data_IF_107879339765
#
_entry.id   IF_107879339765
#
_cell.length_a   1.000
_cell.length_b   1.000
_cell.length_c   1.000
_cell.angle_alpha   90.00
_cell.angle_beta   90.00
_cell.angle_gamma   90.00
#
_symmetry.space_group_name_H-M   'P 1'
#
loop_
_entity.id
_entity.type
_entity.pdbx_description
1 polymer ?
#
# COMPACT_ATOMS: atom_id res chain seq x y z
N UNK A 1 45.49 16.05 16.02
CA UNK A 1 44.64 16.06 16.96
C UNK A 1 43.18 16.59 16.74
N UNK A 2 43.08 17.86 16.32
CA UNK A 2 41.85 18.51 16.49
C UNK A 2 41.75 18.01 14.45
N UNK A 3 42.43 17.92 13.49
CA UNK A 3 42.01 17.84 12.40
C UNK A 3 41.62 15.92 12.47
N UNK A 4 41.76 14.95 12.81
CA UNK A 4 41.37 14.02 13.35
C UNK A 4 40.00 13.82 13.67
N UNK A 5 39.46 14.36 14.82
CA UNK A 5 38.74 14.65 15.28
C UNK A 5 37.33 15.17 14.28
N UNK A 6 37.77 15.96 13.30
CA UNK A 6 37.12 17.17 12.39
C UNK A 6 36.73 15.76 11.52
N UNK A 7 37.51 14.94 10.70
CA UNK A 7 37.21 14.37 9.93
C UNK A 7 36.76 12.73 10.82
N UNK A 8 36.89 11.83 12.08
CA UNK A 8 36.07 11.22 12.55
C UNK A 8 34.35 11.93 12.47
N UNK A 9 34.29 13.28 12.62
CA UNK A 9 32.68 13.96 12.80
C UNK A 9 32.22 13.99 11.45
N UNK A 10 33.02 14.35 10.48
CA UNK A 10 32.54 13.96 9.20
C UNK A 10 31.96 13.03 8.79
N UNK A 11 32.82 11.60 8.83
CA UNK A 11 32.70 10.65 8.80
C UNK A 11 31.34 9.76 9.42
N UNK A 12 31.15 10.67 10.24
CA UNK A 12 29.79 9.64 11.21
C UNK A 12 28.41 10.54 10.84
N UNK A 13 28.41 11.09 10.18
CA UNK A 13 27.18 12.28 10.07
C UNK A 13 27.75 11.42 8.25
N UNK A 14 28.51 11.66 8.08
CA UNK A 14 28.28 10.63 6.31
C UNK A 14 27.41 9.09 6.36
N UNK A 15 27.86 8.37 7.30
CA UNK A 15 27.07 6.95 7.62
C UNK A 15 25.98 6.95 8.47
N UNK A 16 25.70 7.91 8.81
CA UNK A 16 23.98 8.42 9.75
C UNK A 16 22.92 8.90 8.56
N UNK A 17 23.01 9.50 7.36
CA UNK A 17 22.74 10.22 6.24
C UNK A 17 22.51 8.44 5.30
N UNK A 18 23.66 7.87 5.13
CA UNK A 18 23.45 7.07 4.48
C UNK A 18 22.48 5.76 5.18
N UNK A 19 22.55 5.65 6.98
CA UNK A 19 21.82 4.37 6.88
C UNK A 19 20.12 5.12 7.20
N UNK A 20 20.17 6.59 6.73
CA UNK A 20 18.63 7.08 7.05
C UNK A 20 18.44 7.34 5.77
N UNK A 21 18.92 6.50 4.29
CA UNK A 21 18.13 6.67 3.29
C UNK A 21 18.22 5.07 2.97
N UNK A 22 16.79 4.44 3.68
CA UNK A 22 16.66 3.20 3.37
C UNK A 22 15.90 3.34 1.91
N UNK A 23 16.03 2.29 1.12
CA UNK A 23 15.32 2.01 -0.41
C UNK A 23 13.61 1.74 -0.02
N UNK A 24 13.43 2.54 -0.58
CA UNK A 24 11.59 2.55 -0.64
C UNK A 24 11.00 1.49 -0.08
N UNK A 25 9.87 0.44 0.34
CA UNK A 25 9.49 -0.61 0.89
C UNK A 25 8.99 -1.00 -0.38
N UNK A 26 8.56 -1.89 -0.46
CA UNK A 26 7.66 -2.90 -1.50
C UNK A 26 6.32 -2.44 -1.06
N UNK A 27 5.77 -2.09 -2.48
CA UNK A 27 4.01 -1.43 -1.89
C UNK A 27 2.84 -2.81 -1.20
N UNK A 28 2.42 -2.83 -0.23
CA UNK A 28 1.87 -4.00 -0.03
C UNK A 28 0.01 -3.09 0.52
N UNK A 29 -0.67 -3.72 -0.73
CA UNK A 29 -1.97 -3.73 -0.45
C UNK A 29 -2.46 -4.19 0.82
N UNK A 30 -3.38 -3.68 1.49
CA UNK A 30 -4.02 -3.89 3.14
C UNK A 30 -5.50 -3.68 2.69
N UNK A 31 -6.39 -5.16 2.94
CA UNK A 31 -7.51 -4.88 2.68
C UNK A 31 -8.13 -5.20 3.96
N UNK A 32 -8.91 -4.42 4.31
CA UNK A 32 -9.96 -4.06 5.37
C UNK A 32 -11.23 -4.03 5.25
N UNK A 33 -11.99 -4.23 6.14
CA UNK A 33 -13.00 -4.93 6.02
C UNK A 33 -14.03 -4.65 7.58
N UNK A 34 -14.65 -3.71 7.58
CA UNK A 34 -15.12 -2.66 9.01
C UNK A 34 -14.45 -2.70 9.66
N UNK A 35 -13.14 -1.88 9.46
CA UNK A 35 -12.29 -1.87 10.17
C UNK A 35 -10.82 -3.05 10.73
N UNK A 36 -11.32 -4.35 10.00
CA UNK A 36 -10.62 -5.31 10.54
C UNK A 36 -9.70 -5.80 9.19
N UNK A 37 -8.43 -5.75 9.27
CA UNK A 37 -7.64 -6.23 8.11
C UNK A 37 -8.03 -7.68 8.15
N UNK A 38 -8.25 -7.93 6.86
CA UNK A 38 -8.43 -9.05 6.46
C UNK A 38 -7.13 -9.93 6.04
N UNK A 39 -6.44 -9.01 4.91
CA UNK A 39 -5.23 -9.60 4.32
C UNK A 39 -4.46 -8.40 3.37
N UNK A 40 -3.07 -9.04 3.60
CA UNK A 40 -1.99 -7.95 3.25
C UNK A 40 -1.09 -8.68 2.31
N UNK A 41 -1.44 -8.37 1.02
CA UNK A 41 -0.10 -8.06 0.05
C UNK A 41 0.51 -7.73 -0.35
N UNK A 42 1.89 -8.52 -1.01
CA UNK A 42 2.98 -7.56 -1.12
C UNK A 42 3.01 -7.77 -2.73
N UNK A 43 2.32 -6.91 -3.56
CA UNK A 43 2.26 -6.50 -4.70
C UNK A 43 3.78 -6.95 -5.47
N UNK A 44 4.82 -6.57 -5.04
CA UNK A 44 5.47 -7.12 -6.34
C UNK A 44 5.80 -8.14 -6.39
N UNK A 45 5.72 -9.12 -5.40
CA UNK A 45 5.88 -10.71 -5.38
C UNK A 45 4.77 -10.99 -5.85
N UNK A 46 3.66 -10.56 -6.38
CA UNK A 46 2.82 -11.78 -6.89
C UNK A 46 3.11 -12.08 -8.57
N UNK A 47 3.03 -13.09 -8.46
CA UNK A 47 3.62 -14.11 -9.73
C UNK A 47 2.36 -13.82 -11.13
N UNK A 48 1.46 -14.23 -10.92
CA UNK A 48 0.52 -14.52 -11.80
C UNK A 48 -0.71 -13.59 -11.40
N UNK A 49 -1.17 -13.01 -12.06
CA UNK A 49 -2.55 -12.59 -11.77
C UNK A 49 -3.21 -13.59 -11.07
N UNK A 50 -4.56 -13.34 -9.88
CA UNK A 50 -5.74 -13.72 -9.74
C UNK A 50 -6.35 -12.70 -9.05
N UNK A 51 -7.93 -13.55 -8.50
CA UNK A 51 -9.06 -12.86 -8.14
C UNK A 51 -9.37 -13.51 -6.74
N UNK A 52 -9.68 -12.43 -6.18
CA UNK A 52 -11.03 -13.66 -4.89
C UNK A 52 -12.56 -12.34 -4.49
N UNK A 53 -12.85 -13.48 -3.87
CA UNK A 53 -14.03 -12.53 -3.20
C UNK A 53 -14.11 -12.13 -2.10
N UNK A 54 -14.31 -10.90 -1.65
CA UNK A 54 -14.41 -10.92 -0.31
C UNK A 54 -16.13 -10.22 0.15
N UNK A 55 -16.56 -11.59 1.01
CA UNK A 55 -17.95 -11.20 1.47
C UNK A 55 -18.31 -10.26 3.18
N UNK A 56 -18.90 -9.62 2.81
CA UNK A 56 -19.46 -9.29 4.62
C UNK A 56 -20.49 -9.96 4.73
N UNK A 57 -20.33 -9.57 6.32
CA UNK A 57 -21.60 -10.11 6.74
C UNK A 57 -23.24 -9.83 6.10
N UNK A 58 -23.35 -8.91 5.87
CA UNK A 58 -24.66 -8.58 5.20
C UNK A 58 -25.20 -8.74 4.11
N UNK A 59 -24.32 -9.60 2.80
CA UNK A 59 -24.61 -10.16 1.98
C UNK A 59 -23.79 -9.66 0.47
N UNK A 60 -22.87 -8.48 1.17
CA UNK A 60 -22.56 -7.78 0.05
C UNK A 60 -21.16 -7.94 -0.20
N UNK A 61 -20.84 -8.51 -2.06
CA UNK A 61 -19.76 -8.97 -2.49
C UNK A 61 -19.02 -8.04 -3.16
N UNK A 62 -17.36 -8.13 -3.39
CA UNK A 62 -16.56 -7.00 -3.17
C UNK A 62 -15.40 -8.46 -4.50
N UNK A 63 -15.54 -8.50 -5.69
CA UNK A 63 -14.47 -9.52 -6.18
C UNK A 63 -13.04 -8.65 -6.65
N UNK A 64 -11.83 -9.08 -6.15
CA UNK A 64 -10.61 -8.02 -5.68
C UNK A 64 -9.66 -8.73 -6.96
N UNK A 65 -9.50 -7.76 -7.93
CA UNK A 65 -7.86 -8.79 -8.68
C UNK A 65 -6.88 -7.94 -8.40
N UNK A 66 -5.66 -9.11 -8.50
CA UNK A 66 -4.38 -8.53 -8.28
C UNK A 66 -3.57 -8.82 -9.24
N UNK A 67 -2.52 -7.88 -9.78
CA UNK A 67 -1.97 -8.19 -10.30
C UNK A 67 -0.35 -7.97 -10.22
N UNK A 68 0.35 -8.02 -10.33
CA UNK A 68 1.66 -7.48 -10.00
C UNK A 68 2.12 -5.98 -10.37
N UNK A 69 2.33 -5.51 -8.81
CA UNK A 69 2.51 -4.30 -9.04
C UNK A 69 1.30 -3.26 -8.60
N UNK A 70 -0.20 -4.11 -8.97
CA UNK A 70 -1.38 -3.16 -8.69
C UNK A 70 -2.88 -4.29 -8.29
N UNK A 71 -3.92 -3.53 -7.64
CA UNK A 71 -4.87 -4.13 -7.51
C UNK A 71 -5.84 -3.51 -8.25
N UNK A 72 -7.40 -3.98 -8.02
CA UNK A 72 -8.40 -2.83 -8.11
C UNK A 72 -9.67 -4.07 -8.03
N UNK A 73 -10.83 -3.60 -7.59
CA UNK A 73 -12.17 -4.17 -7.07
C UNK A 73 -12.68 -4.72 -8.69
N UNK A 74 -12.83 -5.42 -9.44
CA UNK A 74 -13.31 -5.85 -10.72
C UNK A 74 -14.63 -6.15 -10.92
N UNK A 75 -15.15 -6.32 -9.91
CA UNK A 75 -16.74 -6.67 -9.76
C UNK A 75 -17.25 -6.11 -8.30
N UNK A 76 -18.97 -5.90 -7.99
CA UNK A 76 -19.31 -5.64 -6.62
C UNK A 76 -20.97 -5.62 -6.90
N UNK A 77 -21.06 -5.83 -5.95
CA UNK A 77 -22.63 -5.85 -6.03
C UNK A 77 -23.48 -4.63 -5.31
N UNK A 78 -22.31 -3.46 -5.02
CA UNK A 78 -22.64 -2.61 -4.29
C UNK A 78 -23.48 -1.46 -5.50
N UNK A 79 -24.24 -0.72 -4.76
CA UNK A 79 -25.30 -0.29 -5.92
C UNK A 79 -24.89 1.09 -6.84
N UNK A 80 -23.80 1.58 -5.47
CA UNK A 80 -23.16 3.15 -6.40
C UNK A 80 -21.96 2.59 -7.65
N UNK A 81 -21.38 1.43 -7.20
CA UNK A 81 -20.22 0.87 -8.08
C UNK A 81 -18.56 1.60 -8.04
N UNK A 82 -18.38 2.48 -6.88
CA UNK A 82 -17.76 3.65 -6.70
C UNK A 82 -16.39 2.85 -6.89
N UNK A 83 -15.92 1.30 -6.04
CA UNK A 83 -15.23 0.71 -6.18
C UNK A 83 -14.61 0.57 -7.49
N UNK A 84 -15.52 -0.02 -8.17
CA UNK A 84 -15.27 -0.77 -9.66
C UNK A 84 -14.79 0.39 -10.54
N UNK A 85 -15.32 1.18 -10.21
CA UNK A 85 -15.29 2.72 -11.15
C UNK A 85 -13.62 3.36 -10.83
N UNK A 86 -13.17 3.14 -9.68
CA UNK A 86 -11.95 3.58 -9.18
C UNK A 86 -10.82 3.08 -10.27
N UNK A 87 -11.20 1.84 -10.80
CA UNK A 87 -10.01 1.26 -11.33
C UNK A 87 -9.00 0.55 -10.74
N UNK A 88 -7.64 0.41 -11.27
CA UNK A 88 -6.45 0.14 -10.55
C UNK A 88 -5.81 1.11 -9.87
N UNK A 89 -4.95 0.97 -8.57
CA UNK A 89 -4.40 1.35 -7.90
C UNK A 89 -2.94 0.73 -7.75
N UNK A 90 -2.20 1.67 -7.77
CA UNK A 90 -0.47 0.94 -7.74
C UNK A 90 0.29 1.63 -6.48
N UNK A 91 -0.20 2.27 -5.78
CA UNK A 91 0.29 3.45 -4.94
C UNK A 91 -0.62 3.83 -4.06
N UNK A 92 0.09 4.55 -2.88
CA UNK A 92 -0.75 4.92 -1.94
C UNK A 92 -1.62 6.28 -1.55
N UNK A 93 -1.47 7.14 -2.74
CA UNK A 93 -1.79 7.90 -3.41
C UNK A 93 -4.04 8.37 -3.01
N UNK A 94 -4.29 7.26 -3.23
CA UNK A 94 -5.50 6.70 -3.32
C UNK A 94 -6.19 5.50 -3.10
N UNK A 95 -7.37 5.19 -2.09
CA UNK A 95 -7.40 4.24 -1.95
C UNK A 95 -8.61 3.58 -2.41
N UNK A 96 -8.54 2.75 -2.39
CA UNK A 96 -10.03 2.09 -3.02
C UNK A 96 -10.90 1.73 -1.80
N UNK A 97 -12.27 2.56 -1.53
CA UNK A 97 -13.64 2.52 -1.12
C UNK A 97 -14.82 2.02 -1.43
N UNK A 98 -15.18 1.01 -0.66
CA UNK A 98 -16.86 0.72 -1.24
C UNK A 98 -17.42 0.70 0.51
N UNK A 99 -17.66 1.73 0.31
CA UNK A 99 -18.29 2.30 1.82
C UNK A 99 -19.70 1.63 1.94
N UNK A 100 -20.28 1.60 1.50
CA UNK A 100 -21.41 0.43 1.46
C UNK A 100 -21.12 -1.11 1.99
N UNK A 101 -20.25 -1.75 1.69
CA UNK A 101 -19.89 -3.00 2.19
C UNK A 101 -18.73 -2.90 3.31
N UNK A 102 -18.46 -1.66 3.22
CA UNK A 102 -17.13 -1.43 4.50
C UNK A 102 -15.73 -1.99 4.18
N UNK A 103 -15.71 -1.94 2.84
CA UNK A 103 -14.56 -2.20 2.23
C UNK A 103 -13.76 -1.19 1.96
N UNK A 104 -12.04 -1.31 2.14
CA UNK A 104 -10.97 -0.54 1.72
C UNK A 104 -10.29 -1.06 1.62
N UNK A 105 -9.50 -0.99 0.24
CA UNK A 105 -8.07 -1.45 -0.25
C UNK A 105 -6.91 -0.07 -0.17
N UNK A 106 -6.13 -0.66 0.84
CA UNK A 106 -5.44 0.55 0.66
C UNK A 106 -3.92 0.46 0.25
N UNK A 107 -2.78 0.46 0.04
CA UNK A 107 -1.09 0.90 -0.41
C UNK A 107 -0.45 1.07 0.40
N UNK A 108 0.31 0.36 0.78
CA UNK A 108 1.64 1.16 1.96
C UNK A 108 2.80 1.03 1.36
N UNK A 109 3.70 1.57 1.51
CA UNK A 109 4.75 1.19 1.43
C UNK A 109 5.32 1.93 -0.12
N UNK A 110 6.08 1.68 -1.37
CA UNK A 110 6.48 2.04 -2.53
C UNK A 110 6.99 3.52 -2.54
N UNK A 111 6.91 4.48 -3.13
CA UNK A 111 7.92 5.33 -2.93
C UNK A 111 6.92 6.94 -2.48
N UNK A 112 5.51 7.04 -2.48
CA UNK A 112 4.97 7.69 -2.24
C UNK A 112 4.62 7.72 -0.44
N UNK A 113 5.45 6.78 -0.13
CA UNK A 113 5.23 6.83 1.64
C UNK A 113 5.99 8.49 2.11
N UNK A 114 7.34 8.60 1.43
CA UNK A 114 8.10 9.83 1.92
C UNK A 114 7.88 10.94 1.98
N UNK A 115 6.39 11.18 1.35
CA UNK A 115 5.88 12.53 1.31
C UNK A 115 5.26 12.78 1.98
N UNK A 116 4.55 11.52 3.31
CA UNK A 116 3.47 11.31 4.20
C UNK A 116 4.43 11.29 5.36
N UNK A 117 5.66 11.60 5.23
CA UNK A 117 6.79 11.40 6.40
C UNK A 117 7.54 12.98 5.85
N UNK A 118 7.11 13.13 5.24
CA UNK A 118 7.84 14.95 5.10
C UNK A 118 6.44 16.18 5.78
N UNK A 119 5.35 15.53 5.78
CA UNK A 119 4.59 16.64 5.50
C UNK A 119 4.60 16.71 7.20
#
# INVERSE_FOLDING_TARGET
>A
LLLFLLILAVGASAVSVLIRRQPPKDPVARILLDGELLEEIDLDRVGASYSFTVENGSGGSNTIQVERGRIRVSHADCPDQVCVEQGWISDGTVPILCLPHGLIIEITGGGEDLDAATG
#
